data_IF_071882147003
#
_entry.id   IF_071882147003
#
_cell.length_a   1.000
_cell.length_b   1.000
_cell.length_c   1.000
_cell.angle_alpha   90.00
_cell.angle_beta   90.00
_cell.angle_gamma   90.00
#
_symmetry.space_group_name_H-M   'P 1'
#
loop_
_entity.id
_entity.type
_entity.pdbx_description
1 polymer ?
#
# COMPACT_ATOMS: atom_id res chain seq x y z
N UNK A 1 -15.64 -8.56 19.01
CA UNK A 1 -14.20 -8.37 19.56
C UNK A 1 -13.55 -8.83 17.96
N UNK A 2 -14.04 -9.63 17.02
CA UNK A 2 -12.90 -10.32 15.83
C UNK A 2 -13.24 -8.84 15.02
N UNK A 3 -14.66 -8.45 14.85
CA UNK A 3 -15.03 -7.06 13.66
C UNK A 3 -14.52 -5.97 13.92
N UNK A 4 -14.36 -5.88 15.37
CA UNK A 4 -13.54 -4.45 15.60
C UNK A 4 -11.97 -4.02 14.81
N UNK A 5 -11.37 -5.37 15.30
CA UNK A 5 -9.59 -5.86 14.98
C UNK A 5 -9.86 -5.63 13.53
N UNK A 6 -10.98 -6.23 12.52
CA UNK A 6 -10.41 -6.40 11.53
C UNK A 6 -10.86 -4.61 10.83
N UNK A 7 -11.80 -4.24 11.83
CA UNK A 7 -11.95 -2.66 10.95
C UNK A 7 -10.85 -2.04 11.17
N UNK A 8 -9.97 -1.72 12.57
CA UNK A 8 -9.15 -1.09 12.76
C UNK A 8 -7.76 -1.42 11.62
N UNK A 9 -7.43 -2.95 11.42
CA UNK A 9 -6.68 -3.43 10.78
C UNK A 9 -7.21 -2.76 9.42
N UNK A 10 -7.96 -2.69 8.29
CA UNK A 10 -8.47 -2.05 7.54
C UNK A 10 -8.42 -0.19 7.68
N UNK A 11 -8.98 -0.10 8.68
CA UNK A 11 -8.54 1.53 8.85
C UNK A 11 -6.72 1.69 8.39
N UNK A 12 -5.97 0.99 8.99
CA UNK A 12 -4.52 1.66 9.62
C UNK A 12 -4.25 0.93 7.82
N UNK A 13 -4.58 0.17 7.25
CA UNK A 13 -4.14 -0.38 5.75
C UNK A 13 -4.37 0.84 4.53
N UNK A 14 -5.89 1.57 5.14
CA UNK A 14 -6.21 2.79 4.08
C UNK A 14 -5.19 3.95 4.35
N UNK A 15 -5.38 4.17 5.63
CA UNK A 15 -4.19 5.46 6.19
C UNK A 15 -3.17 5.09 5.25
N UNK A 16 -2.06 4.07 5.39
CA UNK A 16 -1.08 4.34 4.92
C UNK A 16 -0.60 4.23 3.13
N UNK A 17 -1.87 3.65 2.54
CA UNK A 17 -2.13 3.91 1.31
C UNK A 17 -2.41 5.37 0.61
N UNK A 18 -2.98 6.22 1.87
CA UNK A 18 -3.45 7.82 1.51
C UNK A 18 -1.96 8.13 1.43
N UNK A 19 -1.15 7.87 2.89
CA UNK A 19 0.32 8.54 3.24
C UNK A 19 1.12 8.02 2.00
N UNK A 20 1.08 7.40 1.34
CA UNK A 20 1.86 6.77 0.23
C UNK A 20 1.19 7.16 -0.82
N UNK A 21 0.16 7.80 -1.37
CA UNK A 21 0.10 8.71 -2.56
C UNK A 21 -0.04 9.90 -2.23
N UNK A 22 -0.43 10.76 -1.38
CA UNK A 22 -0.14 11.95 -0.90
C UNK A 22 1.74 12.10 -1.15
N UNK A 23 2.69 11.20 -0.30
CA UNK A 23 4.08 11.12 -0.61
C UNK A 23 4.20 11.38 -1.52
N UNK A 24 3.58 10.40 -2.84
CA UNK A 24 4.01 10.43 -4.16
C UNK A 24 3.74 12.19 -4.94
N UNK A 25 2.65 12.17 -5.00
CA UNK A 25 2.35 13.69 -5.18
C UNK A 25 3.03 15.40 -4.54
N UNK A 26 3.15 15.07 -3.69
CA UNK A 26 4.58 15.81 -2.78
C UNK A 26 5.96 15.55 -3.33
N UNK A 27 6.22 14.73 -4.32
CA UNK A 27 7.21 14.12 -4.44
C UNK A 27 8.46 14.02 -4.02
N UNK A 28 7.89 13.30 -2.39
CA UNK A 28 8.74 12.69 -1.34
C UNK A 28 9.01 11.25 -1.50
N UNK A 29 9.75 10.78 -2.66
CA UNK A 29 10.29 9.81 -2.73
C UNK A 29 10.71 8.64 -1.94
N UNK A 30 11.32 9.63 -0.63
CA UNK A 30 11.73 8.54 0.44
C UNK A 30 11.30 8.36 1.21
N UNK A 31 9.76 8.66 1.55
CA UNK A 31 8.47 8.81 2.33
C UNK A 31 7.75 7.59 1.75
N UNK A 32 7.48 7.42 0.37
CA UNK A 32 6.91 7.00 -0.53
C UNK A 32 7.13 5.52 -0.43
N UNK A 33 8.69 5.41 -0.71
CA UNK A 33 9.32 3.88 0.08
C UNK A 33 9.34 3.62 0.92
N UNK A 34 9.53 4.47 2.26
CA UNK A 34 9.25 3.84 3.06
C UNK A 34 7.69 3.38 3.91
N UNK A 35 6.75 4.29 3.27
CA UNK A 35 5.62 3.73 3.40
C UNK A 35 5.13 2.21 2.59
N UNK A 36 5.49 2.13 1.25
CA UNK A 36 5.22 1.24 0.47
C UNK A 36 6.03 0.23 1.09
N UNK A 37 7.10 0.29 1.46
CA UNK A 37 7.50 -1.22 2.69
C UNK A 37 7.42 -1.39 3.53
N UNK A 38 6.28 -0.58 4.24
CA UNK A 38 5.95 -0.89 5.21
C UNK A 38 3.86 -1.66 5.29
N UNK A 39 3.38 -1.06 4.12
CA UNK A 39 2.36 -1.73 3.51
C UNK A 39 2.91 -3.41 3.00
N UNK A 40 3.93 -3.59 2.48
CA UNK A 40 4.42 -5.45 2.39
C UNK A 40 3.98 -5.98 3.58
N UNK A 41 4.97 -5.29 4.97
CA UNK A 41 5.12 -5.87 5.90
C UNK A 41 3.88 -6.08 6.81
N UNK A 42 2.52 -5.38 6.29
CA UNK A 42 1.36 -5.58 7.56
C UNK A 42 0.77 -6.87 7.08
N UNK A 43 0.41 -7.34 8.29
CA UNK A 43 0.09 -8.77 8.73
C UNK A 43 -1.06 -9.52 6.96
N UNK A 44 -2.31 -8.09 7.26
CA UNK A 44 -3.48 -8.46 6.20
C UNK A 44 -2.66 -8.28 4.80
N UNK A 45 -1.65 -7.42 4.39
CA UNK A 45 -0.80 -7.42 2.90
C UNK A 45 -0.03 -9.10 2.74
N UNK A 46 1.05 -9.44 3.96
CA UNK A 46 1.23 -10.47 3.67
C UNK A 46 0.67 -11.54 4.12
N UNK A 47 -0.51 -11.85 4.40
CA UNK A 47 -1.32 -13.25 4.24
C UNK A 47 -1.95 -13.64 3.27
N UNK A 48 -2.23 -12.21 2.11
CA UNK A 48 -3.28 -11.70 1.14
C UNK A 48 -2.11 -11.87 -0.14
N UNK A 49 -2.32 -13.39 -0.73
CA UNK A 49 -1.14 -13.28 -1.98
C UNK A 49 -1.16 -11.96 -2.62
N UNK A 50 -2.38 -11.74 -3.43
CA UNK A 50 -2.39 -10.60 -4.49
C UNK A 50 -2.51 -9.45 -3.88
N UNK A 51 -2.66 -9.17 -2.21
CA UNK A 51 -2.56 -7.67 -1.92
C UNK A 51 -0.52 -7.91 -2.05
N UNK A 52 -0.21 -9.06 -1.35
CA UNK A 52 1.48 -8.65 -1.48
C UNK A 52 2.19 -8.64 -3.46
N UNK A 53 1.64 -9.45 -4.08
CA UNK A 53 1.99 -9.09 -5.14
C UNK A 53 1.86 -7.38 -5.64
N UNK A 54 0.60 -7.10 -5.27
CA UNK A 54 0.41 -5.39 -5.63
C UNK A 54 1.35 -4.34 -5.11
N UNK A 55 1.83 -4.81 -3.78
CA UNK A 55 2.56 -3.99 -2.73
C UNK A 55 4.16 -4.34 -3.10
N UNK A 56 4.10 -5.40 -3.55
CA UNK A 56 5.65 -5.66 -3.61
C UNK A 56 5.97 -4.90 -5.44
N UNK A 57 5.23 -5.35 -5.54
CA UNK A 57 5.45 -3.98 -7.40
C UNK A 57 5.43 -2.93 -7.41
N UNK A 58 4.63 -1.93 -6.00
CA UNK A 58 4.99 -0.86 -5.69
C UNK A 58 6.48 -0.76 -5.42
N UNK A 59 6.90 -1.49 -4.03
CA UNK A 59 8.61 -1.44 -4.07
C UNK A 59 8.84 -1.87 -4.86
N UNK A 60 9.25 -2.69 -6.04
CA UNK A 60 10.17 -2.72 -6.70
C UNK A 60 9.93 -1.72 -8.00
N UNK A 61 9.02 -1.07 -8.06
CA UNK A 61 8.94 0.02 -9.04
C UNK A 61 9.64 1.51 -8.48
N UNK A 62 9.42 1.71 -7.30
CA UNK A 62 9.83 2.78 -7.15
C UNK A 62 11.30 2.69 -6.57
N UNK A 63 11.75 1.54 -6.41
CA UNK A 63 13.39 1.09 -6.55
C UNK A 63 14.01 1.55 -4.99
N UNK A 64 15.39 1.28 -4.90
CA UNK A 64 15.93 2.01 -3.72
C UNK A 64 16.07 3.27 -3.47
N UNK A 65 16.82 3.99 -2.47
CA UNK A 65 16.83 5.06 -2.22
C UNK A 65 18.05 5.92 -3.02
N UNK A 66 17.50 7.20 -3.63
CA UNK A 66 18.71 7.47 -4.45
C UNK A 66 18.33 7.42 -6.33
N UNK A 67 17.64 6.37 -6.47
CA UNK A 67 17.04 5.95 -7.72
C UNK A 67 16.07 6.83 -8.11
N UNK A 68 15.66 6.87 -9.61
CA UNK A 68 14.15 7.48 -9.98
C UNK A 68 13.62 5.92 -10.09
N UNK A 69 12.28 6.10 -10.15
CA UNK A 69 11.07 5.42 -10.30
C UNK A 69 11.09 5.16 -11.09
N UNK A 70 10.79 3.61 -11.73
CA UNK A 70 10.59 2.89 -13.10
C UNK A 70 9.31 3.69 -13.38
N UNK A 71 9.09 3.94 -15.06
CA UNK A 71 7.81 3.54 -15.11
C UNK A 71 7.12 2.89 -14.96
N UNK A 72 5.50 3.47 -14.62
CA UNK A 72 4.46 2.47 -14.40
C UNK A 72 4.35 2.76 -12.83
N UNK A 73 4.95 3.34 -12.11
CA UNK A 73 5.34 2.91 -10.56
C UNK A 73 3.89 4.07 -10.01
N UNK A 74 3.42 4.97 -10.70
CA UNK A 74 2.13 5.73 -10.25
C UNK A 74 0.71 4.72 -10.67
N UNK A 75 0.80 4.16 -11.92
CA UNK A 75 -0.17 3.04 -12.26
C UNK A 75 0.02 2.11 -10.94
N UNK A 76 1.21 1.30 -10.63
CA UNK A 76 1.18 0.58 -9.33
C UNK A 76 0.44 0.96 -8.01
N UNK A 77 0.59 2.05 -7.87
CA UNK A 77 0.16 2.38 -6.55
C UNK A 77 -1.71 2.80 -6.81
N UNK A 78 -2.06 3.26 -7.68
CA UNK A 78 -3.45 3.71 -7.94
C UNK A 78 -4.06 1.72 -8.38
N UNK A 79 -3.08 0.78 -8.52
CA UNK A 79 -3.99 -0.72 -8.58
C UNK A 79 -3.97 -1.40 -6.87
N UNK A 80 -2.91 -1.23 -6.30
CA UNK A 80 -2.55 -1.12 -4.78
C UNK A 80 -3.95 -0.79 -3.67
N UNK A 81 -4.19 0.73 -4.18
CA UNK A 81 -5.19 1.58 -3.38
C UNK A 81 -6.35 0.40 -3.71
N UNK A 82 -7.15 0.48 -5.02
CA UNK A 82 -8.11 -0.04 -5.35
C UNK A 82 -7.90 -1.40 -4.70
N UNK A 83 -7.18 -2.34 -4.74
CA UNK A 83 -6.85 -3.43 -4.19
C UNK A 83 -7.36 -3.65 -2.71
N UNK A 84 -6.85 -2.69 -2.25
CA UNK A 84 -6.82 -2.33 -0.57
C UNK A 84 -8.03 -1.57 -0.16
N UNK A 85 -9.20 -1.14 -1.23
CA UNK A 85 -10.29 -0.26 -0.51
C UNK A 85 -11.30 -1.65 -1.17
N UNK A 86 -11.09 -2.26 -1.86
CA UNK A 86 -12.02 -3.99 -1.98
C UNK A 86 -11.62 -4.78 -1.27
N UNK A 87 -10.03 -4.91 -0.73
CA UNK A 87 -10.38 -5.69 1.01
C UNK A 87 -10.96 -5.26 2.05
N UNK A 88 -11.04 -4.01 2.46
CA UNK A 88 -11.51 -3.36 3.27
C UNK A 88 -13.13 -3.18 3.19
N UNK A 89 -13.79 -2.86 1.57
CA UNK A 89 -14.84 -2.95 1.79
C UNK A 89 -15.47 -4.55 2.12
N UNK A 90 -14.95 -5.57 1.79
CA UNK A 90 -15.49 -7.29 2.73
C UNK A 90 -15.36 -6.96 4.05
N UNK A 91 -14.67 -6.17 4.50
CA UNK A 91 -14.56 -6.32 5.75
C UNK A 91 -15.87 -5.54 6.39
N UNK A 92 -16.64 -4.35 5.62
CA UNK A 92 -17.71 -3.76 6.08
C UNK A 92 -18.84 -4.57 6.23
N UNK A 93 -19.27 -5.62 5.27
CA UNK A 93 -20.10 -6.22 4.63
C UNK A 93 -20.82 -7.83 5.88
#
# INVERSE_FOLDING_TARGET
>A
MQDEQAVLEAAELLIEAVALSEALLDGDLTEARFRAGQLVEKPAVATNPDLRASAGRVVSLLGPPGIHPLPGYADAVVDLTDRLEQAAAFLRG
#
